data_IF_181585601254
#
_entry.id   IF_181585601254
#
_cell.length_a   1.000
_cell.length_b   1.000
_cell.length_c   1.000
_cell.angle_alpha   90.00
_cell.angle_beta   90.00
_cell.angle_gamma   90.00
#
_symmetry.space_group_name_H-M   'P 1'
#
loop_
_entity.id
_entity.type
_entity.pdbx_description
1 polymer ?
#
# COMPACT_ATOMS: atom_id res chain seq x y z
N UNK A 1 -2.77 12.83 -2.33
CA UNK A 1 -1.86 13.23 -2.67
C UNK A 1 -0.52 11.91 -2.78
N UNK A 2 0.81 12.85 -3.23
CA UNK A 2 1.46 12.18 -3.79
C UNK A 2 1.63 11.41 -4.92
N UNK A 3 0.43 11.46 -5.89
CA UNK A 3 0.44 10.93 -6.86
C UNK A 3 1.30 11.53 -8.25
N UNK A 4 1.53 12.83 -8.03
CA UNK A 4 1.64 13.74 -9.17
C UNK A 4 3.53 14.21 -8.49
N UNK A 5 4.15 13.61 -8.02
CA UNK A 5 5.80 13.93 -7.33
C UNK A 5 6.46 14.60 -8.73
N UNK A 6 6.87 13.75 -9.84
CA UNK A 6 6.79 14.03 -10.80
C UNK A 6 7.21 15.01 -12.11
N UNK A 7 5.31 15.60 -11.82
CA UNK A 7 4.58 16.29 -12.05
C UNK A 7 3.58 16.09 -13.07
N UNK A 8 2.53 16.82 -13.51
CA UNK A 8 1.44 16.34 -14.06
C UNK A 8 2.04 15.72 -15.85
N UNK A 9 1.82 14.58 -16.59
CA UNK A 9 1.72 14.70 -17.75
C UNK A 9 3.48 14.55 -18.16
N UNK A 10 4.40 14.60 -16.67
CA UNK A 10 5.99 14.62 -17.00
C UNK A 10 6.30 13.33 -18.54
N UNK A 11 6.82 14.34 -19.57
CA UNK A 11 7.21 14.01 -20.95
C UNK A 11 8.06 12.38 -20.93
N UNK A 12 8.95 12.40 -20.22
CA UNK A 12 9.58 10.91 -20.35
C UNK A 12 8.37 10.23 -19.60
N UNK A 13 8.01 10.34 -18.73
CA UNK A 13 6.73 9.38 -18.36
C UNK A 13 5.41 8.97 -19.18
N UNK A 14 5.20 9.95 -19.95
CA UNK A 14 4.13 9.80 -20.93
C UNK A 14 4.75 9.45 -22.06
N UNK A 15 5.81 9.80 -22.44
CA UNK A 15 6.44 8.91 -23.70
C UNK A 15 7.18 6.85 -23.45
N UNK A 16 7.22 6.75 -22.38
CA UNK A 16 7.81 5.28 -21.80
C UNK A 16 6.59 4.61 -21.46
N UNK A 17 5.45 5.19 -21.32
CA UNK A 17 3.93 4.53 -21.45
C UNK A 17 3.73 4.07 -22.76
N UNK A 18 4.08 5.15 -23.64
CA UNK A 18 3.30 4.95 -24.85
C UNK A 18 4.14 4.12 -26.30
N UNK A 19 5.07 4.28 -25.98
CA UNK A 19 6.20 3.07 -25.99
C UNK A 19 6.35 1.40 -25.64
N UNK A 20 5.97 1.73 -24.35
CA UNK A 20 5.26 0.55 -23.82
C UNK A 20 4.16 -0.27 -24.55
N UNK A 21 3.14 0.76 -24.79
CA UNK A 21 1.74 0.26 -25.14
C UNK A 21 1.97 -0.71 -26.26
N UNK A 22 2.78 -0.01 -27.29
CA UNK A 22 3.49 -0.36 -28.35
C UNK A 22 4.05 -2.17 -28.56
N UNK A 23 4.52 -2.08 -27.84
CA UNK A 23 4.89 -3.63 -27.20
C UNK A 23 4.39 -4.25 -26.73
N UNK A 24 3.71 -4.32 -25.20
CA UNK A 24 2.74 -4.85 -24.38
C UNK A 24 2.01 -4.03 -23.91
N UNK A 25 0.29 -3.95 -24.70
CA UNK A 25 -0.73 -3.27 -23.86
C UNK A 25 -1.09 -3.75 -22.85
N UNK A 26 -0.85 -5.50 -22.25
CA UNK A 26 -1.62 -6.14 -21.34
C UNK A 26 -0.66 -6.88 -20.56
N UNK A 27 -0.54 -6.68 -19.53
CA UNK A 27 0.35 -7.81 -18.56
C UNK A 27 -0.80 -8.92 -17.97
N UNK A 28 -0.15 -10.09 -17.44
CA UNK A 28 -0.73 -11.34 -16.79
C UNK A 28 0.64 -11.34 -15.59
N UNK A 29 -0.05 -11.48 -14.19
CA UNK A 29 0.92 -11.76 -13.28
C UNK A 29 1.39 -12.97 -13.17
N UNK A 30 0.96 -13.82 -14.19
CA UNK A 30 1.22 -15.55 -14.52
C UNK A 30 2.81 -15.85 -15.43
N UNK A 31 2.87 -14.53 -16.29
CA UNK A 31 3.71 -14.46 -17.15
C UNK A 31 4.99 -13.63 -16.32
N UNK A 32 6.19 -14.25 -16.79
CA UNK A 32 7.89 -13.21 -16.81
C UNK A 32 7.18 -11.76 -17.14
N UNK A 33 7.49 -10.84 -16.72
CA UNK A 33 7.53 -9.59 -16.94
C UNK A 33 8.64 -8.84 -16.78
N UNK A 34 9.72 -8.34 -18.00
CA UNK A 34 11.36 -7.87 -17.93
C UNK A 34 11.12 -6.47 -16.86
N UNK A 35 9.79 -5.81 -17.00
CA UNK A 35 9.95 -4.47 -16.56
C UNK A 35 9.65 -4.51 -14.64
N UNK A 36 8.52 -5.40 -14.51
CA UNK A 36 7.99 -5.36 -13.35
C UNK A 36 9.33 -6.30 -12.39
N UNK A 37 10.29 -7.55 -13.07
CA UNK A 37 11.41 -7.56 -12.40
C UNK A 37 12.51 -6.46 -12.73
N UNK A 38 12.89 -5.58 -13.12
CA UNK A 38 13.80 -5.01 -13.10
C UNK A 38 12.92 -3.62 -12.38
N UNK A 39 12.11 -3.42 -11.78
CA UNK A 39 11.68 -2.10 -11.15
C UNK A 39 11.55 -2.89 -9.28
N UNK A 40 11.32 -4.25 -9.39
CA UNK A 40 11.54 -5.44 -8.34
C UNK A 40 12.71 -5.43 -8.01
N UNK A 41 14.29 -5.63 -8.97
CA UNK A 41 15.69 -5.40 -8.59
C UNK A 41 16.00 -3.77 -8.48
N UNK A 42 15.51 -2.90 -8.86
CA UNK A 42 15.66 -1.42 -8.32
C UNK A 42 15.25 -0.72 -7.16
N UNK A 43 14.20 -1.42 -6.64
CA UNK A 43 13.53 -1.37 -5.23
C UNK A 43 13.98 -1.94 -3.89
N UNK A 44 14.08 -3.31 -4.54
CA UNK A 44 15.67 -3.91 -3.52
C UNK A 44 17.07 -3.97 -3.34
N UNK A 45 17.42 -2.45 -4.33
CA UNK A 45 18.62 -2.00 -4.53
C UNK A 45 18.57 -0.73 -3.64
N UNK A 46 17.55 0.15 -3.06
CA UNK A 46 17.23 1.48 -3.12
C UNK A 46 16.48 1.36 -1.85
N UNK A 47 16.11 0.35 -1.34
CA UNK A 47 15.44 0.21 -0.20
C UNK A 47 16.28 -0.49 1.17
N UNK A 48 16.66 0.59 2.31
CA UNK A 48 17.03 0.48 3.56
C UNK A 48 16.80 -1.41 3.92
N UNK A 49 18.13 -1.85 4.15
CA UNK A 49 18.17 -3.07 5.31
C UNK A 49 18.01 -4.53 3.82
N UNK A 50 17.11 -5.23 4.72
CA UNK A 50 17.40 -6.85 3.69
C UNK A 50 16.16 -6.50 2.71
N UNK A 51 15.41 -5.68 2.54
CA UNK A 51 14.18 -5.89 2.07
C UNK A 51 14.49 -5.76 0.31
N UNK A 52 14.00 -7.20 -0.03
CA UNK A 52 14.77 -7.44 -1.45
C UNK A 52 13.19 -8.49 -1.59
N UNK A 53 12.21 -8.14 -1.49
CA UNK A 53 10.73 -8.72 -2.06
C UNK A 53 9.82 -7.39 -2.17
N UNK A 54 9.55 -7.51 -3.65
CA UNK A 54 8.26 -6.66 -4.17
C UNK A 54 7.26 -7.15 -4.11
N UNK A 55 5.73 -6.58 -3.65
CA UNK A 55 4.53 -7.62 -4.15
C UNK A 55 3.74 -6.27 -5.13
N UNK A 56 3.43 -6.51 -6.12
CA UNK A 56 3.10 -4.70 -6.82
C UNK A 56 1.83 -5.36 -6.84
N UNK A 57 0.46 -3.76 -6.67
CA UNK A 57 -0.69 -3.94 -6.54
C UNK A 57 -1.27 -2.74 -7.45
N UNK A 58 -2.28 -2.41 -7.91
CA UNK A 58 -3.30 -1.03 -8.39
C UNK A 58 -2.63 -0.46 -7.56
N UNK A 59 -3.18 -0.31 -6.60
CA UNK A 59 -3.40 1.04 -5.19
C UNK A 59 -3.19 1.31 -4.09
N UNK A 60 -2.79 1.92 -3.67
CA UNK A 60 -2.45 2.13 -2.17
C UNK A 60 -3.26 1.40 -1.13
N UNK A 61 -4.46 1.25 -1.44
CA UNK A 61 -6.06 0.45 -0.34
C UNK A 61 -5.18 -1.00 -0.52
N UNK A 62 -4.66 -1.33 -1.91
CA UNK A 62 -4.47 -2.92 -2.38
C UNK A 62 -3.43 -3.00 -1.49
N UNK A 63 -2.52 -2.29 -1.47
CA UNK A 63 -0.80 -2.77 -0.91
C UNK A 63 -1.16 -2.46 0.69
N UNK A 64 -2.30 -2.13 1.08
CA UNK A 64 -2.55 -1.94 2.77
C UNK A 64 -3.39 -3.53 3.03
N UNK A 65 -4.29 -3.54 2.42
CA UNK A 65 -4.79 -4.96 2.38
C UNK A 65 -4.03 -6.11 2.20
N UNK A 66 -3.12 -6.10 1.32
CA UNK A 66 -1.92 -7.32 1.65
C UNK A 66 -0.67 -6.97 2.72
N UNK A 67 -0.72 -6.01 2.79
CA UNK A 67 0.31 -6.17 4.25
C UNK A 67 -0.57 -6.28 5.44
N UNK A 68 -1.70 -6.60 5.58
CA UNK A 68 -2.60 -6.60 6.23
C UNK A 68 -3.08 -8.14 6.48
N UNK A 69 -2.62 -8.96 5.82
CA UNK A 69 -2.99 -10.15 5.40
C UNK A 69 -1.62 -10.63 5.35
N UNK A 70 -0.58 -10.17 5.17
CA UNK A 70 0.41 -11.15 5.39
C UNK A 70 1.28 -10.56 7.02
N UNK A 71 0.84 -9.67 7.45
CA UNK A 71 0.93 -9.15 9.20
C UNK A 71 0.30 -10.75 9.88
N UNK A 72 -0.61 -11.05 9.23
CA UNK A 72 -1.35 -12.02 10.10
C UNK A 72 -0.83 -13.51 9.76
N UNK A 73 -0.63 -13.44 8.63
CA UNK A 73 -0.11 -14.87 8.42
C UNK A 73 1.22 -15.01 8.95
N UNK A 74 1.87 -13.89 8.86
CA UNK A 74 3.73 -14.18 9.65
C UNK A 74 3.35 -14.20 10.85
N UNK A 75 2.70 -13.17 11.60
CA UNK A 75 2.66 -13.14 13.25
C UNK A 75 1.61 -14.42 13.80
N UNK A 76 0.55 -14.69 12.84
CA UNK A 76 -0.84 -15.14 14.19
C UNK A 76 -1.47 -13.90 14.91
N UNK A 77 -1.47 -12.97 14.76
CA UNK A 77 -2.15 -12.27 15.60
C UNK A 77 -3.15 -11.18 15.14
N UNK A 78 -4.29 -10.73 15.39
CA UNK A 78 -5.49 -10.41 14.96
C UNK A 78 -5.65 -8.74 15.22
N UNK A 79 -4.24 -8.26 16.41
CA UNK A 79 -5.18 -7.16 16.70
C UNK A 79 -3.83 -5.69 15.72
N UNK A 80 -4.60 -4.72 15.28
CA UNK A 80 -3.50 -4.00 14.68
C UNK A 80 -3.94 -2.55 15.57
N UNK A 81 -2.59 -2.00 15.74
CA UNK A 81 -2.46 -0.67 15.66
C UNK A 81 -2.33 0.71 14.39
N UNK A 82 -3.16 1.64 14.87
CA UNK A 82 -2.74 2.53 13.60
C UNK A 82 -3.24 3.76 14.30
N UNK A 83 -2.49 4.92 14.03
CA UNK A 83 -2.21 6.74 14.51
C UNK A 83 -3.75 7.28 14.28
N UNK A 84 -4.22 8.04 14.99
CA UNK A 84 -5.35 9.23 15.02
C UNK A 84 -4.72 9.83 13.75
N UNK A 85 -5.83 9.90 13.30
CA UNK A 85 -5.67 11.20 11.96
C UNK A 85 -5.05 10.54 10.76
N UNK A 86 -4.92 9.15 10.71
CA UNK A 86 -4.07 8.44 9.79
C UNK A 86 -5.22 8.25 8.41
N UNK A 87 -4.37 7.88 7.43
CA UNK A 87 -5.70 7.67 6.10
C UNK A 87 -4.95 6.51 5.26
N UNK A 88 -5.48 4.82 5.56
CA UNK A 88 -4.81 4.01 4.54
C UNK A 88 -5.72 3.80 3.13
N UNK A 89 -6.78 3.96 2.83
CA UNK A 89 -7.39 4.03 1.96
C UNK A 89 -9.24 3.68 2.19
N UNK A 90 -9.99 2.51 1.47
CA UNK A 90 -11.14 3.39 1.65
C UNK A 90 -11.88 1.65 1.17
N UNK A 91 -11.38 0.67 0.95
CA UNK A 91 -11.93 -0.84 1.14
C UNK A 91 -11.73 -1.19 2.33
N UNK A 92 -12.31 -2.21 2.66
CA UNK A 92 -13.01 -2.77 4.16
C UNK A 92 -11.88 -2.47 5.41
N UNK A 93 -10.98 -3.39 5.02
CA UNK A 93 -9.76 -3.26 5.77
C UNK A 93 -9.11 -2.08 5.87
N UNK A 94 -8.48 -1.66 4.81
CA UNK A 94 -8.00 -0.48 4.66
C UNK A 94 -8.57 0.77 5.61
N UNK A 95 -10.29 0.91 5.58
CA UNK A 95 -11.14 1.65 6.03
C UNK A 95 -11.19 1.18 7.45
N UNK A 96 -10.42 0.41 7.95
CA UNK A 96 -10.41 -0.23 9.75
C UNK A 96 -9.40 0.24 10.27
N UNK A 97 -8.27 0.74 9.54
CA UNK A 97 -7.04 1.29 9.97
C UNK A 97 -6.96 2.83 9.53
N UNK A 98 -8.18 3.44 8.90
CA UNK A 98 -8.00 4.97 8.68
C UNK A 98 -8.91 5.09 9.92
N UNK A 99 -8.27 6.53 10.23
CA UNK A 99 -8.55 7.09 11.98
C UNK A 99 -9.87 7.91 11.25
N UNK A 100 -10.19 8.89 10.52
CA UNK A 100 -11.35 9.52 10.32
C UNK A 100 -12.51 9.31 10.21
N UNK A 101 -13.21 9.65 11.58
CA UNK A 101 -14.46 9.07 11.58
C UNK A 101 -15.49 9.55 10.36
N UNK A 102 -15.38 10.71 9.93
CA UNK A 102 -16.06 11.15 8.69
C UNK A 102 -16.06 9.90 7.27
N UNK A 103 -15.24 9.00 7.32
CA UNK A 103 -15.33 8.45 6.31
C UNK A 103 -15.23 6.69 6.61
N UNK A 104 -15.35 6.84 8.07
CA UNK A 104 -15.64 5.19 8.66
C UNK A 104 -17.03 5.33 9.33
N UNK A 105 -17.83 6.12 9.48
CA UNK A 105 -19.40 6.07 10.34
C UNK A 105 -20.03 5.74 9.45
N UNK A 106 -20.77 5.80 7.93
CA UNK A 106 -21.61 5.39 7.28
C UNK A 106 -21.17 3.78 6.88
N UNK A 107 -19.83 3.32 7.45
CA UNK A 107 -19.73 1.72 6.89
C UNK A 107 -19.64 0.82 8.32
N UNK A 108 -19.71 1.14 8.97
CA UNK A 108 -19.73 0.41 10.40
C UNK A 108 -20.98 -0.73 10.66
N UNK A 109 -20.82 -2.17 10.96
CA UNK A 109 -19.18 -1.97 11.95
C UNK A 109 -18.28 -2.55 10.36
N UNK A 110 -16.86 -1.87 11.05
CA UNK A 110 -15.70 -2.24 10.21
C UNK A 110 -15.51 -3.44 10.91
N UNK A 111 -13.87 -4.26 10.15
CA UNK A 111 -13.02 -5.20 10.61
C UNK A 111 -12.88 -5.07 12.01
N UNK A 112 -13.04 -5.94 12.83
CA UNK A 112 -12.87 -6.07 14.38
C UNK A 112 -11.31 -6.29 14.16
N UNK A 113 -10.29 -5.74 15.26
CA UNK A 113 -9.38 -5.67 16.01
C UNK A 113 -8.32 -4.61 15.33
N UNK A 114 -8.45 -3.45 15.28
CA UNK A 114 -7.97 -2.23 15.22
C UNK A 114 -8.41 -1.51 16.08
N UNK A 115 -7.31 -0.71 16.88
CA UNK A 115 -7.02 0.08 17.56
C UNK A 115 -6.26 1.28 17.24
N UNK A 116 -7.12 2.56 17.68
CA UNK A 116 -6.04 3.74 17.37
C UNK A 116 -5.41 4.86 18.51
N UNK A 117 -4.17 4.90 17.94
CA UNK A 117 -3.31 5.71 19.66
C UNK A 117 -3.15 6.66 18.80
N UNK A 118 -2.91 7.98 19.69
CA UNK A 118 -1.88 9.32 19.25
C UNK A 118 -0.86 9.38 18.47
N UNK A 119 -0.74 9.53 17.55
CA UNK A 119 0.55 9.68 16.17
C UNK A 119 1.73 9.93 17.86
N UNK A 120 3.10 9.59 17.70
CA UNK A 120 4.13 9.20 19.08
C UNK A 120 3.71 8.99 20.50
N UNK A 121 3.11 8.83 20.61
CA UNK A 121 2.41 8.32 21.83
C UNK A 121 3.14 6.77 22.09
N UNK A 122 3.91 6.91 22.52
CA UNK A 122 4.61 4.84 22.82
C UNK A 122 3.75 4.74 23.85
N UNK A 123 3.70 5.29 25.30
CA UNK A 123 2.89 4.48 26.02
C UNK A 123 1.72 3.99 25.46
N UNK A 124 0.82 4.59 25.38
CA UNK A 124 -0.73 4.27 24.61
C UNK A 124 -0.52 3.33 23.51
N UNK A 125 0.59 3.06 22.71
CA UNK A 125 0.96 1.47 21.84
C UNK A 125 1.41 0.40 22.46
N UNK A 126 2.09 1.10 23.71
CA UNK A 126 2.42 -0.57 24.60
C UNK A 126 0.87 -0.92 25.05
N UNK A 127 0.13 -0.50 25.27
CA UNK A 127 -1.15 -0.81 26.46
C UNK A 127 -1.93 -1.86 25.08
#
# INVERSE_FOLDING_TARGET
FGIYNVGHRHPKVVKAVQDQLQRQALHSQDLLDPLRAMLAKILADITPGDLKYSFFTNSGTESVEAALKLAKMYSDRTTFISTTRSFHGKSLGSLSGTAKGMFRKPFLPLIPGFRHVPFGDIDMMRK
#
